data_IF_161567717537
#
_entry.id   IF_161567717537
#
_cell.length_a   1.000
_cell.length_b   1.000
_cell.length_c   1.000
_cell.angle_alpha   90.00
_cell.angle_beta   90.00
_cell.angle_gamma   90.00
#
_symmetry.space_group_name_H-M   'P 1'
#
loop_
_entity.id
_entity.type
_entity.pdbx_description
1 polymer ?
#
# COMPACT_ATOMS: atom_id res chain seq x y z
N UNK A 1 12.80 61.19 6.79
CA UNK A 1 12.48 59.99 7.28
C UNK A 1 11.62 59.61 5.97
N UNK A 2 11.72 58.62 5.27
CA UNK A 2 11.29 57.78 4.32
C UNK A 2 10.78 56.77 4.78
N UNK A 3 9.18 56.06 5.46
CA UNK A 3 8.19 55.61 5.28
C UNK A 3 8.67 54.03 4.35
N UNK A 4 9.65 52.68 4.53
CA UNK A 4 9.35 52.18 3.32
C UNK A 4 8.44 50.75 3.74
N UNK A 5 7.09 51.08 2.90
CA UNK A 5 6.39 50.06 3.25
C UNK A 5 6.66 49.32 2.15
N UNK A 6 6.88 48.03 2.97
CA UNK A 6 7.21 46.51 2.57
C UNK A 6 5.73 45.79 2.25
N UNK A 7 5.36 45.66 0.83
CA UNK A 7 4.55 45.31 0.16
C UNK A 7 4.54 43.63 -0.32
N UNK A 8 3.93 43.21 0.97
CA UNK A 8 3.79 41.46 1.44
C UNK A 8 2.89 40.83 0.20
N UNK A 9 3.55 40.68 -1.05
CA UNK A 9 2.87 40.06 -2.35
C UNK A 9 2.71 38.57 -0.98
N UNK A 10 1.71 38.23 -0.28
CA UNK A 10 1.14 36.66 -0.27
C UNK A 10 1.08 36.52 -1.77
N UNK A 11 2.05 35.30 -1.82
CA UNK A 11 1.37 34.07 -3.04
C UNK A 11 0.28 33.86 -2.73
N UNK A 12 -0.76 34.18 -3.57
CA UNK A 12 -2.13 33.28 -3.31
C UNK A 12 -2.11 32.03 -4.03
N UNK A 13 -1.80 31.14 -3.79
CA UNK A 13 -1.65 29.55 -4.30
C UNK A 13 -3.10 29.85 -5.10
N UNK A 14 -2.94 29.75 -6.31
CA UNK A 14 -3.85 29.92 -7.33
C UNK A 14 -4.56 28.78 -7.35
N UNK A 15 -6.14 29.07 -6.91
CA UNK A 15 -6.81 27.93 -7.09
C UNK A 15 -7.16 27.21 -8.49
N UNK A 16 -6.37 25.95 -8.48
CA UNK A 16 -6.32 24.99 -9.71
C UNK A 16 -7.76 24.65 -10.30
N UNK A 17 -8.46 25.77 -10.56
CA UNK A 17 -9.61 25.66 -11.82
C UNK A 17 -9.69 24.48 -12.53
N UNK A 18 -10.09 23.43 -11.73
CA UNK A 18 -10.37 22.17 -12.56
C UNK A 18 -11.72 22.24 -13.56
N UNK A 19 -11.17 22.33 -14.69
CA UNK A 19 -12.25 22.61 -15.93
C UNK A 19 -13.83 21.70 -15.61
N UNK A 20 -14.74 22.65 -15.32
CA UNK A 20 -15.87 21.94 -15.46
C UNK A 20 -15.99 20.33 -16.77
N UNK A 21 -15.37 19.45 -16.59
CA UNK A 21 -15.88 18.43 -17.26
C UNK A 21 -16.89 17.67 -16.33
N UNK A 22 -18.03 16.65 -17.61
CA UNK A 22 -18.81 16.17 -16.69
C UNK A 22 -17.95 14.60 -16.14
N UNK A 23 -19.10 14.94 -14.43
CA UNK A 23 -18.43 13.56 -14.18
C UNK A 23 -18.54 12.52 -15.27
N UNK A 24 -17.31 11.65 -14.70
CA UNK A 24 -17.37 10.37 -15.50
C UNK A 24 -17.36 8.86 -14.75
N UNK A 25 -18.24 7.88 -14.90
CA UNK A 25 -18.40 7.15 -13.96
C UNK A 25 -16.81 5.89 -14.02
N UNK A 26 -16.46 6.03 -12.51
CA UNK A 26 -15.26 5.24 -12.36
C UNK A 26 -15.40 3.74 -12.20
N UNK A 27 -14.88 2.78 -12.84
CA UNK A 27 -15.09 1.19 -12.15
C UNK A 27 -14.09 0.78 -11.57
N UNK A 28 -13.76 0.35 -10.56
CA UNK A 28 -12.29 -0.71 -10.34
C UNK A 28 -12.84 -1.90 -9.81
N UNK A 29 -12.87 -2.62 -10.12
CA UNK A 29 -12.97 -4.56 -10.00
C UNK A 29 -11.90 -4.98 -10.66
N UNK A 30 -11.76 -6.19 -9.34
CA UNK A 30 -10.72 -7.55 -9.87
C UNK A 30 -11.05 -8.99 -9.95
N UNK A 31 -11.40 -9.69 -10.35
CA UNK A 31 -11.37 -10.41 -10.69
C UNK A 31 -10.29 -11.47 -9.74
N UNK A 32 -11.05 -12.35 -9.02
CA UNK A 32 -9.96 -13.64 -8.61
C UNK A 32 -10.97 -14.78 -8.12
N UNK A 33 -10.55 -15.71 -8.92
CA UNK A 33 -11.34 -17.23 -8.70
C UNK A 33 -11.51 -17.82 -7.00
N UNK A 34 -10.25 -17.37 -6.25
CA UNK A 34 -10.04 -17.39 -4.94
C UNK A 34 -10.48 -16.85 -3.72
N UNK A 35 -11.56 -15.16 -3.97
CA UNK A 35 -11.47 -14.71 -3.45
C UNK A 35 -13.29 -15.31 -3.25
N UNK A 36 -13.67 -15.00 -1.72
CA UNK A 36 -15.07 -15.54 -1.26
C UNK A 36 -16.05 -14.78 -1.95
N UNK A 37 -15.71 -13.48 -2.22
CA UNK A 37 -16.15 -12.58 -3.71
C UNK A 37 -15.65 -11.81 -4.28
N UNK A 38 -16.49 -11.24 -5.21
CA UNK A 38 -15.86 -10.31 -5.89
C UNK A 38 -16.71 -8.66 -5.38
N UNK A 39 -15.52 -7.72 -5.54
CA UNK A 39 -15.79 -6.78 -4.99
C UNK A 39 -15.96 -5.41 -6.50
N UNK A 40 -16.45 -4.34 -6.53
CA UNK A 40 -16.76 -3.87 -7.70
C UNK A 40 -17.09 -2.65 -6.59
N UNK A 41 -15.86 -1.75 -7.26
CA UNK A 41 -16.24 -0.03 -6.79
C UNK A 41 -16.37 0.52 -7.89
N UNK A 42 -17.89 1.62 -7.79
CA UNK A 42 -18.57 2.48 -9.00
C UNK A 42 -18.47 3.66 -8.26
N UNK A 43 -17.82 4.86 -8.72
CA UNK A 43 -17.73 6.23 -8.15
C UNK A 43 -17.76 7.04 -9.33
N UNK A 44 -17.83 8.32 -9.23
CA UNK A 44 -17.69 9.30 -10.43
C UNK A 44 -16.37 9.96 -10.10
N UNK A 45 -15.77 10.60 -11.45
CA UNK A 45 -14.46 11.71 -11.17
C UNK A 45 -14.97 12.96 -10.25
N UNK A 46 -13.75 13.48 -9.26
CA UNK A 46 -14.10 14.70 -9.33
C UNK A 46 -14.90 15.70 -10.33
N UNK A 47 -15.35 16.65 -9.79
CA UNK A 47 -15.35 17.89 -10.89
C UNK A 47 -15.29 19.13 -9.89
N UNK A 48 -15.22 20.55 -10.57
CA UNK A 48 -15.66 21.36 -9.96
C UNK A 48 -14.08 21.26 -8.81
N UNK A 49 -14.65 22.85 -7.59
CA UNK A 49 -13.64 22.73 -6.56
C UNK A 49 -13.88 21.77 -5.60
N UNK A 50 -13.00 20.77 -5.19
CA UNK A 50 -13.38 19.76 -4.54
C UNK A 50 -12.86 19.85 -3.05
N UNK A 51 -13.01 20.30 -1.73
CA UNK A 51 -12.24 20.24 -0.68
C UNK A 51 -11.99 18.29 -0.53
N UNK A 52 -11.27 17.72 -0.85
CA UNK A 52 -10.24 16.66 -0.71
C UNK A 52 -10.04 16.67 1.39
N UNK A 53 -10.67 15.77 1.74
CA UNK A 53 -10.93 15.76 3.07
C UNK A 53 -9.36 14.45 3.38
N UNK A 54 -8.63 15.09 4.28
CA UNK A 54 -7.12 14.83 4.73
C UNK A 54 -7.73 13.40 5.00
N UNK A 55 -7.38 12.41 3.98
CA UNK A 55 -7.43 11.04 4.19
C UNK A 55 -6.32 10.02 3.47
N UNK A 56 -5.77 9.58 4.10
CA UNK A 56 -4.65 8.69 4.07
C UNK A 56 -5.07 8.10 2.88
N UNK A 57 -4.04 8.28 1.30
CA UNK A 57 -4.38 7.50 0.36
C UNK A 57 -3.62 6.32 0.21
N UNK A 58 -4.48 5.17 0.04
CA UNK A 58 -4.30 3.79 -0.27
C UNK A 58 -4.30 3.07 -1.24
N UNK A 59 -3.31 3.69 -2.44
CA UNK A 59 -3.16 3.02 -3.41
C UNK A 59 -3.54 1.63 -3.88
N UNK A 60 -3.95 0.75 -2.71
CA UNK A 60 -3.50 -0.72 -2.77
C UNK A 60 -4.89 -1.01 -2.19
N UNK A 61 -5.49 -0.36 -1.49
CA UNK A 61 -6.90 -0.88 -1.02
C UNK A 61 -8.23 0.22 -1.72
N UNK A 62 -8.60 0.77 -2.63
CA UNK A 62 -9.05 1.74 -3.25
C UNK A 62 -10.93 1.55 -2.76
N UNK A 63 -10.79 0.52 -1.65
CA UNK A 63 -11.55 0.38 -0.73
C UNK A 63 -11.62 1.16 0.59
N UNK A 64 -10.66 1.38 0.74
CA UNK A 64 -10.28 2.26 1.98
C UNK A 64 -9.90 3.52 2.21
N UNK A 65 -9.72 3.82 0.61
CA UNK A 65 -9.75 4.94 0.32
C UNK A 65 -10.79 6.36 0.06
N UNK A 66 -11.26 7.44 0.68
CA UNK A 66 -12.32 8.02 0.76
C UNK A 66 -12.16 9.42 -0.48
N UNK A 67 -11.64 8.55 -1.73
CA UNK A 67 -11.29 9.72 -2.60
C UNK A 67 -12.05 10.14 -3.68
N UNK A 68 -12.95 9.26 -4.10
CA UNK A 68 -13.93 9.18 -5.05
C UNK A 68 -15.32 10.24 -4.82
N UNK A 69 -16.87 10.07 -5.18
CA UNK A 69 -18.06 10.25 -5.32
C UNK A 69 -18.25 8.82 -5.51
N UNK A 70 -18.79 8.30 -4.53
CA UNK A 70 -19.57 7.21 -4.44
C UNK A 70 -21.05 7.27 -5.32
N UNK A 71 -20.53 6.31 -5.77
CA UNK A 71 -22.41 6.09 -7.18
C UNK A 71 -23.01 4.79 -6.32
N UNK A 72 -24.49 5.42 -5.36
CA UNK A 72 -25.02 4.40 -5.00
C UNK A 72 -26.16 4.34 -5.79
N UNK A 73 -26.74 2.67 -5.63
CA UNK A 73 -27.64 2.35 -6.19
C UNK A 73 -27.73 1.96 -7.61
N UNK A 74 -26.29 1.78 -8.15
CA UNK A 74 -26.59 1.43 -9.56
C UNK A 74 -26.18 0.03 -9.23
N UNK A 75 -27.05 -0.42 -10.61
CA UNK A 75 -27.45 -2.12 -10.69
C UNK A 75 -25.83 -2.00 -11.14
N UNK A 76 -25.15 -3.66 -11.14
CA UNK A 76 -23.74 -3.95 -10.98
C UNK A 76 -23.85 -5.34 -11.06
N UNK A 77 -23.74 -5.86 -12.41
CA UNK A 77 -23.39 -7.30 -12.95
C UNK A 77 -21.95 -7.92 -13.24
N UNK A 78 -21.82 -8.94 -13.25
CA UNK A 78 -21.19 -10.01 -14.38
C UNK A 78 -21.55 -10.87 -14.04
N UNK A 79 -21.54 -10.87 -16.09
CA UNK A 79 -22.04 -11.70 -16.84
C UNK A 79 -21.21 -12.86 -17.26
N UNK A 80 -21.65 -14.08 -16.77
CA UNK A 80 -20.57 -14.77 -17.72
C UNK A 80 -20.62 -14.90 -19.02
N UNK A 81 -19.71 -16.22 -19.40
CA UNK A 81 -19.77 -16.45 -21.20
C UNK A 81 -20.80 -16.93 -21.66
N UNK A 82 -21.65 -17.81 -21.01
CA UNK A 82 -23.31 -18.20 -21.39
C UNK A 82 -24.30 -16.73 -21.44
N UNK A 83 -24.00 -15.85 -20.92
CA UNK A 83 -24.85 -14.67 -20.69
C UNK A 83 -25.19 -14.61 -19.27
N UNK A 84 -25.59 -15.71 -18.32
CA UNK A 84 -25.63 -15.58 -16.81
C UNK A 84 -25.31 -15.01 -16.15
N UNK A 85 -26.23 -13.37 -15.93
CA UNK A 85 -25.66 -12.54 -15.27
C UNK A 85 -25.50 -13.04 -13.72
N UNK A 86 -25.16 -12.44 -12.86
CA UNK A 86 -24.79 -12.38 -11.20
C UNK A 86 -24.64 -11.06 -10.69
N UNK A 87 -25.83 -10.69 -10.31
CA UNK A 87 -26.20 -9.02 -9.84
C UNK A 87 -25.16 -9.15 -8.22
N UNK A 88 -24.47 -7.90 -8.38
CA UNK A 88 -24.01 -7.47 -6.86
C UNK A 88 -24.98 -6.77 -5.75
N UNK A 89 -24.91 -6.48 -4.51
CA UNK A 89 -25.64 -6.07 -4.05
C UNK A 89 -24.79 -4.74 -3.34
N UNK A 90 -24.96 -3.62 -3.10
CA UNK A 90 -24.16 -2.43 -2.46
C UNK A 90 -23.79 -2.92 -0.96
N UNK A 91 -22.75 -2.96 -0.28
CA UNK A 91 -22.22 -2.98 0.90
C UNK A 91 -22.48 -1.75 1.59
N UNK A 92 -23.70 -1.53 2.51
CA UNK A 92 -24.08 -0.09 3.29
C UNK A 92 -23.56 -0.13 3.85
N UNK A 93 -22.85 -1.12 4.79
CA UNK A 93 -22.16 -1.26 6.12
C UNK A 93 -20.59 -0.23 5.98
N UNK A 94 -20.23 -0.39 4.73
CA UNK A 94 -19.49 1.09 4.39
C UNK A 94 -19.65 2.49 4.36
N UNK A 95 -20.86 2.92 4.91
CA UNK A 95 -20.97 4.20 4.70
C UNK A 95 -20.85 4.87 6.40
N UNK A 96 -20.92 3.92 7.02
CA UNK A 96 -20.21 4.36 8.68
C UNK A 96 -18.78 4.77 8.83
N UNK A 97 -17.99 4.32 8.28
CA UNK A 97 -16.87 5.01 7.48
C UNK A 97 -16.37 6.36 7.08
N UNK A 98 -16.98 6.67 6.65
CA UNK A 98 -17.15 8.02 6.09
C UNK A 98 -17.05 8.01 4.27
N UNK A 99 -16.77 6.76 3.97
CA UNK A 99 -16.86 6.84 2.93
C UNK A 99 -17.78 6.71 1.46
N UNK A 100 -18.79 6.36 2.37
CA UNK A 100 -20.10 6.44 1.88
C UNK A 100 -20.44 4.93 0.97
N UNK A 101 -21.27 4.97 0.11
CA UNK A 101 -22.05 3.80 -0.84
C UNK A 101 -21.21 3.52 -2.04
N UNK A 102 -21.23 2.72 -3.65
CA UNK A 102 -20.99 2.71 -3.99
C UNK A 102 -19.72 1.33 -4.06
N UNK A 103 -19.77 0.59 -2.99
CA UNK A 103 -19.54 -0.64 -3.35
C UNK A 103 -20.14 -2.00 -3.41
N UNK A 104 -20.04 -2.62 -4.24
CA UNK A 104 -20.95 -3.69 -4.51
C UNK A 104 -20.10 -5.36 -4.25
N UNK A 105 -20.78 -6.09 -3.46
CA UNK A 105 -20.54 -7.21 -3.54
C UNK A 105 -20.96 -8.37 -4.34
N UNK A 106 -20.65 -9.19 -4.99
CA UNK A 106 -20.92 -10.03 -5.99
C UNK A 106 -20.91 -11.28 -5.75
N UNK A 107 -21.75 -12.25 -5.81
CA UNK A 107 -21.52 -13.65 -4.32
C UNK A 107 -21.29 -14.37 -5.79
N UNK A 108 -20.20 -14.01 -6.65
CA UNK A 108 -19.21 -15.00 -7.23
C UNK A 108 -18.15 -15.63 -6.08
N UNK A 109 -18.10 -16.66 -5.05
CA UNK A 109 -17.41 -17.29 -4.37
C UNK A 109 -16.28 -18.12 -5.25
N UNK A 110 -15.16 -18.41 -4.06
CA UNK A 110 -14.33 -19.24 -4.92
C UNK A 110 -14.97 -20.72 -5.40
N UNK A 111 -14.23 -20.76 -6.43
CA UNK A 111 -14.63 -21.65 -7.69
C UNK A 111 -15.69 -21.36 -8.22
N UNK A 112 -16.66 -20.20 -8.36
CA UNK A 112 -17.36 -19.41 -8.93
C UNK A 112 -16.99 -19.24 -10.68
N UNK A 113 -16.32 -18.54 -10.25
CA UNK A 113 -15.30 -18.16 -11.80
C UNK A 113 -14.21 -19.51 -12.43
N UNK A 114 -14.53 -19.35 -13.70
CA UNK A 114 -14.01 -20.45 -14.73
C UNK A 114 -13.10 -20.15 -15.06
N UNK A 115 -11.70 -20.63 -14.61
CA UNK A 115 -10.43 -20.38 -15.40
C UNK A 115 -10.75 -20.35 -16.62
N UNK A 116 -9.83 -19.22 -17.25
CA UNK A 116 -9.72 -19.04 -19.06
C UNK A 116 -10.96 -18.45 -19.64
N UNK A 117 -11.73 -17.98 -18.81
CA UNK A 117 -13.05 -18.00 -19.27
C UNK A 117 -12.98 -16.35 -19.51
N UNK A 118 -13.94 -15.85 -20.27
CA UNK A 118 -14.17 -14.36 -20.32
C UNK A 118 -15.27 -13.75 -19.52
N UNK A 119 -15.43 -12.73 -18.71
CA UNK A 119 -16.77 -11.95 -17.90
C UNK A 119 -16.35 -11.00 -18.61
N UNK A 120 -17.60 -10.29 -18.67
CA UNK A 120 -18.08 -8.92 -18.99
C UNK A 120 -18.99 -8.23 -17.75
N UNK A 121 -18.33 -6.97 -17.10
CA UNK A 121 -18.73 -6.15 -15.73
C UNK A 121 -19.84 -4.92 -17.01
N UNK A 122 -21.28 -5.25 -16.06
CA UNK A 122 -22.35 -4.18 -16.66
C UNK A 122 -22.57 -3.55 -15.58
N UNK A 123 -22.90 -2.06 -15.36
CA UNK A 123 -22.75 -0.90 -14.56
C UNK A 123 -23.73 0.04 -15.38
N UNK A 124 -25.07 -0.09 -14.49
CA UNK A 124 -26.23 0.86 -15.06
C UNK A 124 -26.65 1.62 -13.51
N UNK A 125 -25.99 3.15 -14.04
CA UNK A 125 -26.45 4.48 -13.12
C UNK A 125 -27.51 4.39 -12.95
N UNK A 126 -28.52 4.87 -11.91
CA UNK A 126 -29.45 5.75 -11.39
C UNK A 126 -29.96 6.57 -12.61
N UNK A 127 -29.27 7.34 -13.05
CA UNK A 127 -29.44 8.78 -14.29
C UNK A 127 -29.10 7.63 -15.25
N UNK A 128 -29.18 6.48 -15.81
CA UNK A 128 -29.06 5.98 -16.95
C UNK A 128 -28.18 5.18 -18.06
N UNK A 129 -26.89 5.99 -17.14
CA UNK A 129 -25.31 5.64 -17.72
C UNK A 129 -24.87 4.33 -17.94
N UNK A 130 -24.59 3.46 -18.91
CA UNK A 130 -23.78 2.32 -19.61
C UNK A 130 -22.85 2.32 -18.82
N UNK A 131 -21.87 1.17 -18.78
CA UNK A 131 -20.87 1.03 -18.28
C UNK A 131 -20.39 -0.27 -18.40
N UNK A 132 -19.66 -0.53 -19.05
CA UNK A 132 -19.45 -2.10 -19.42
C UNK A 132 -17.85 -2.56 -19.84
N UNK A 133 -17.38 -3.32 -19.51
CA UNK A 133 -15.93 -3.70 -19.45
C UNK A 133 -16.03 -5.52 -19.56
N UNK A 134 -14.83 -5.71 -19.85
CA UNK A 134 -14.72 -7.06 -20.66
C UNK A 134 -13.14 -7.78 -19.49
N UNK A 135 -13.21 -9.17 -18.95
CA UNK A 135 -11.86 -8.98 -18.14
C UNK A 135 -11.80 -11.06 -18.52
N UNK A 136 -10.70 -11.44 -18.88
CA UNK A 136 -10.56 -13.10 -18.77
C UNK A 136 -9.36 -13.39 -17.97
N UNK A 137 -10.04 -14.53 -17.00
CA UNK A 137 -9.49 -15.26 -16.68
C UNK A 137 -8.36 -16.57 -16.46
N UNK A 138 -6.91 -15.71 -16.12
CA UNK A 138 -6.07 -16.41 -16.74
C UNK A 138 -6.03 -17.93 -16.46
N UNK A 139 -5.44 -19.00 -16.56
CA UNK A 139 -5.78 -20.58 -16.48
C UNK A 139 -4.50 -21.02 -15.93
N UNK A 140 -3.76 -21.09 -14.63
CA UNK A 140 -3.05 -22.11 -14.17
C UNK A 140 -3.34 -23.22 -14.36
N UNK A 141 -2.31 -24.14 -14.78
CA UNK A 141 -2.88 -25.78 -14.52
C UNK A 141 -2.78 -26.21 -12.90
N UNK A 142 -2.44 -25.43 -12.54
CA UNK A 142 -1.45 -25.53 -11.21
C UNK A 142 -2.05 -24.49 -9.90
N UNK A 143 -2.75 -24.25 -9.52
CA UNK A 143 -2.65 -22.76 -8.36
C UNK A 143 -2.27 -23.23 -6.87
N UNK A 144 -1.06 -23.42 -6.49
CA UNK A 144 -0.27 -23.50 -5.28
C UNK A 144 -0.71 -22.78 -4.51
N UNK A 145 -0.65 -22.48 -2.99
CA UNK A 145 -0.96 -22.03 -1.71
C UNK A 145 0.13 -22.20 -0.80
N UNK A 146 0.84 -21.09 -0.41
CA UNK A 146 1.34 -21.63 1.07
C UNK A 146 3.31 -21.78 0.65
N UNK A 147 3.53 -21.45 -0.43
CA UNK A 147 4.49 -21.97 -0.44
C UNK A 147 6.16 -20.91 0.25
N UNK A 148 5.63 -19.74 0.58
CA UNK A 148 6.91 -18.91 1.36
C UNK A 148 6.51 -18.87 2.22
N UNK A 149 5.79 -19.32 3.27
CA UNK A 149 5.37 -19.67 4.79
C UNK A 149 7.27 -20.03 5.37
N UNK A 150 7.51 -19.46 5.63
CA UNK A 150 9.07 -19.72 6.74
C UNK A 150 9.88 -18.07 7.41
N UNK A 151 10.92 -18.21 7.70
CA UNK A 151 11.62 -17.29 8.51
C UNK A 151 12.88 -16.75 7.32
N UNK A 152 12.64 -15.72 7.09
CA UNK A 152 13.80 -15.11 6.23
C UNK A 152 14.65 -14.26 6.60
N UNK A 153 16.18 -14.53 6.61
CA UNK A 153 17.17 -13.89 6.90
C UNK A 153 17.15 -12.86 5.91
N UNK A 154 17.07 -11.43 5.93
CA UNK A 154 17.41 -10.76 4.13
C UNK A 154 18.70 -10.45 4.75
N UNK A 155 19.75 -11.10 4.80
CA UNK A 155 21.42 -10.50 5.01
C UNK A 155 22.01 -11.89 3.85
N UNK A 156 21.23 -12.56 3.95
CA UNK A 156 21.91 -14.27 3.11
C UNK A 156 20.82 -15.32 2.81
N UNK A 157 19.45 -14.79 2.72
CA UNK A 157 18.25 -15.64 2.42
C UNK A 157 18.03 -14.82 0.37
N UNK A 158 17.35 -15.85 -0.21
CA UNK A 158 17.01 -15.21 -1.37
C UNK A 158 15.51 -15.84 -1.52
N UNK A 159 14.04 -14.92 -1.71
CA UNK A 159 13.18 -15.34 -2.02
C UNK A 159 13.54 -15.88 -3.65
N UNK A 160 12.44 -17.15 -3.39
CA UNK A 160 12.92 -17.71 -4.84
C UNK A 160 11.39 -18.56 -5.25
N UNK A 161 10.64 -18.34 -6.52
CA UNK A 161 9.90 -18.88 -6.54
C UNK A 161 9.93 -18.92 -8.42
N UNK A 162 9.09 -20.13 -8.41
CA UNK A 162 8.79 -20.99 -10.05
C UNK A 162 7.51 -21.37 -10.34
N UNK A 163 7.02 -21.07 -11.54
CA UNK A 163 5.74 -21.38 -11.83
C UNK A 163 5.87 -21.96 -13.45
N UNK A 164 4.55 -22.80 -13.64
CA UNK A 164 4.57 -22.80 -15.17
C UNK A 164 4.02 -22.03 -15.97
N UNK A 165 4.24 -21.42 -17.33
CA UNK A 165 3.37 -20.51 -18.04
C UNK A 165 2.13 -20.54 -18.38
N UNK A 166 1.15 -19.83 -17.29
CA UNK A 166 -0.55 -19.80 -17.39
C UNK A 166 -0.33 -19.41 -18.71
N UNK A 167 -1.69 -20.18 -18.92
CA UNK A 167 -2.31 -19.65 -20.23
C UNK A 167 -3.28 -18.14 -19.82
N UNK A 168 -3.52 -17.51 -20.96
CA UNK A 168 -3.83 -16.47 -21.13
C UNK A 168 -3.79 -15.36 -19.77
N UNK A 169 -2.32 -15.35 -19.13
CA UNK A 169 -1.72 -14.60 -18.61
C UNK A 169 -0.88 -13.92 -19.80
N UNK A 170 -0.74 -11.93 -19.11
CA UNK A 170 -0.13 -11.49 -19.97
C UNK A 170 1.17 -10.88 -19.31
N UNK A 171 0.91 -11.26 -17.98
CA UNK A 171 2.45 -11.55 -17.00
C UNK A 171 1.76 -12.09 -15.89
N UNK A 172 3.17 -11.66 -14.64
CA UNK A 172 2.91 -12.02 -13.39
C UNK A 172 2.93 -11.15 -12.61
N UNK A 173 2.28 -10.46 -11.45
CA UNK A 173 2.99 -9.86 -10.71
C UNK A 173 3.02 -10.14 -9.17
N UNK A 174 4.57 -10.01 -8.12
CA UNK A 174 4.94 -9.86 -7.41
C UNK A 174 4.60 -8.82 -6.71
N UNK A 175 3.75 -9.33 -5.43
CA UNK A 175 3.38 -8.12 -4.03
C UNK A 175 4.13 -8.93 -3.05
N UNK A 176 4.93 -7.81 -2.21
CA UNK A 176 5.00 -7.80 -1.30
C UNK A 176 4.33 -6.73 -0.45
N UNK A 177 3.50 -7.36 0.95
CA UNK A 177 3.14 -6.60 2.17
C UNK A 177 4.14 -6.21 2.78
N UNK A 178 4.37 -4.55 2.73
CA UNK A 178 5.58 -3.90 4.03
C UNK A 178 4.71 -3.04 4.93
N UNK A 179 5.33 -2.81 6.26
CA UNK A 179 4.79 -1.53 6.96
C UNK A 179 4.53 -0.26 6.58
N UNK A 180 5.53 -0.17 5.21
CA UNK A 180 5.66 1.18 4.56
C UNK A 180 4.52 1.18 3.20
N UNK A 181 3.66 -0.09 3.36
CA UNK A 181 2.79 -0.21 1.59
C UNK A 181 3.47 -1.44 0.96
N UNK A 182 2.84 -2.21 0.04
CA UNK A 182 3.15 -2.81 -0.71
C UNK A 182 4.39 -2.35 -1.83
N UNK A 183 4.93 -3.43 -1.64
CA UNK A 183 5.93 -3.73 -3.12
C UNK A 183 5.45 -3.85 -4.32
N UNK A 184 5.34 -3.57 -5.57
CA UNK A 184 4.70 -4.44 -6.70
C UNK A 184 5.49 -4.68 -7.79
N UNK A 185 5.94 -5.52 -8.22
CA UNK A 185 6.59 -5.61 -9.31
C UNK A 185 5.83 -6.65 -10.54
N UNK A 186 5.92 -6.58 -12.06
CA UNK A 186 5.48 -7.19 -13.20
C UNK A 186 6.89 -7.82 -13.70
N UNK A 187 6.94 -9.12 -14.23
CA UNK A 187 7.84 -9.94 -14.84
C UNK A 187 7.02 -10.81 -15.58
N UNK A 188 7.98 -10.94 -16.77
CA UNK A 188 7.01 -11.68 -18.05
C UNK A 188 8.13 -13.22 -17.68
N UNK A 189 8.90 -13.35 -16.53
CA UNK A 189 9.50 -14.51 -16.67
C UNK A 189 8.69 -15.50 -15.56
N UNK A 190 8.83 -16.71 -15.73
CA UNK A 190 8.27 -17.78 -15.33
C UNK A 190 8.68 -18.00 -13.81
N UNK A 191 9.87 -17.44 -13.66
CA UNK A 191 10.70 -17.58 -12.15
C UNK A 191 10.83 -16.40 -11.24
N UNK A 192 10.87 -16.25 -10.01
CA UNK A 192 11.21 -15.28 -9.32
C UNK A 192 12.43 -14.98 -8.95
N UNK A 193 13.24 -14.54 -8.64
CA UNK A 193 14.34 -14.29 -7.48
C UNK A 193 14.61 -12.82 -7.05
N UNK A 194 14.73 -12.68 -5.72
CA UNK A 194 14.91 -11.32 -4.81
C UNK A 194 15.60 -11.68 -3.61
N UNK A 195 16.87 -10.82 -3.89
CA UNK A 195 17.67 -10.86 -2.17
C UNK A 195 17.43 -10.39 -1.62
N UNK A 196 17.94 -10.63 -0.11
CA UNK A 196 17.40 -9.55 1.14
C UNK A 196 18.12 -8.45 0.87
N UNK A 197 18.87 -8.27 0.37
CA UNK A 197 19.79 -6.79 0.44
C UNK A 197 19.55 -6.42 -1.20
N UNK A 198 18.15 -5.69 -0.99
CA UNK A 198 17.54 -4.69 -2.08
C UNK A 198 18.01 -3.16 -2.11
N UNK A 199 18.94 -3.11 -1.18
CA UNK A 199 18.89 -1.85 -0.69
C UNK A 199 19.81 -0.95 -1.63
N UNK A 200 20.22 -1.86 -2.46
CA UNK A 200 21.01 -1.48 -3.87
C UNK A 200 20.44 -1.60 -4.83
N UNK A 201 19.20 -2.02 -5.36
CA UNK A 201 19.12 -1.89 -6.89
C UNK A 201 17.88 -0.61 -6.86
N UNK A 202 17.41 -0.35 -6.46
CA UNK A 202 16.71 0.72 -6.70
C UNK A 202 16.75 1.77 -5.58
N UNK A 203 17.35 2.95 -5.74
CA UNK A 203 17.08 4.22 -4.83
C UNK A 203 15.43 4.81 -4.67
N UNK A 204 14.74 4.36 -3.39
CA UNK A 204 13.63 5.04 -3.00
C UNK A 204 12.88 3.94 -2.59
N UNK A 205 11.96 3.15 -3.26
CA UNK A 205 11.07 2.26 -2.47
C UNK A 205 11.13 0.97 -2.23
N UNK A 206 12.16 0.18 -2.74
CA UNK A 206 12.52 -0.79 -2.77
C UNK A 206 13.57 -1.35 -1.25
N UNK A 207 13.75 -0.27 -0.73
CA UNK A 207 14.47 0.12 1.20
C UNK A 207 13.56 -0.66 1.76
N UNK A 208 12.41 -0.68 1.39
CA UNK A 208 10.79 -1.20 2.75
C UNK A 208 11.01 -2.47 2.59
N UNK A 209 11.61 -3.52 1.67
CA UNK A 209 11.14 -4.62 1.44
C UNK A 209 11.86 -5.97 2.13
N UNK A 210 11.43 -6.29 3.25
CA UNK A 210 12.10 -6.99 4.11
C UNK A 210 13.00 -6.69 5.11
N UNK A 211 12.07 -6.10 5.78
CA UNK A 211 12.37 -5.33 6.57
C UNK A 211 12.56 -6.30 8.06
N UNK A 212 13.00 -6.11 9.04
CA UNK A 212 13.45 -7.63 10.00
C UNK A 212 12.82 -7.15 11.32
N UNK A 213 11.92 -8.02 11.80
CA UNK A 213 11.54 -7.52 12.73
C UNK A 213 9.96 -7.96 12.53
N UNK A 214 9.00 -7.78 11.24
CA UNK A 214 7.97 -7.72 10.45
C UNK A 214 7.57 -9.09 10.25
N UNK A 215 6.83 -9.20 9.79
CA UNK A 215 5.89 -10.52 8.83
C UNK A 215 5.27 -9.69 7.56
N UNK A 216 5.73 -10.40 6.58
CA UNK A 216 5.22 -9.51 5.49
C UNK A 216 4.76 -10.74 4.36
N UNK A 217 3.66 -10.02 4.18
CA UNK A 217 2.59 -11.36 3.31
C UNK A 217 3.19 -11.42 1.79
N UNK A 218 3.52 -12.34 1.27
CA UNK A 218 3.86 -12.10 -0.23
C UNK A 218 2.94 -13.01 -1.41
N UNK A 219 2.81 -12.96 -2.58
CA UNK A 219 1.76 -13.00 -3.66
C UNK A 219 2.17 -13.10 -4.65
N UNK A 220 2.36 -13.98 -5.45
CA UNK A 220 2.63 -14.12 -6.82
C UNK A 220 1.63 -14.64 -7.38
N UNK A 221 0.69 -14.03 -8.76
CA UNK A 221 -0.20 -14.13 -9.10
C UNK A 221 -0.31 -13.51 -10.46
N UNK A 222 -0.79 -14.58 -11.74
CA UNK A 222 -1.13 -14.53 -13.00
C UNK A 222 -1.78 -13.54 -13.37
N UNK A 223 -1.64 -11.96 -13.82
CA UNK A 223 -2.45 -11.46 -13.93
C UNK A 223 -3.49 -11.38 -15.67
N UNK A 224 -4.32 -10.68 -16.10
CA UNK A 224 -4.40 -10.16 -17.43
C UNK A 224 -4.28 -8.94 -17.65
N UNK A 225 -4.51 -8.97 -18.78
CA UNK A 225 -4.04 -7.69 -20.11
C UNK A 225 -4.30 -6.05 -19.42
N UNK A 226 -5.84 -6.48 -18.40
CA UNK A 226 -6.87 -5.20 -17.98
C UNK A 226 -5.76 -4.91 -16.56
N UNK A 227 -5.05 -5.61 -16.20
CA UNK A 227 -5.03 -5.78 -14.81
C UNK A 227 -3.26 -4.59 -15.36
N UNK A 228 -2.78 -5.40 -16.22
CA UNK A 228 -1.27 -5.40 -16.10
C UNK A 228 -1.39 -3.42 -17.09
N UNK A 229 -1.91 -3.13 -18.21
CA UNK A 229 -2.11 -1.90 -18.55
C UNK A 229 -2.90 -0.94 -17.62
N UNK A 230 -3.62 -1.15 -17.19
CA UNK A 230 -4.16 -0.33 -16.00
C UNK A 230 -2.80 0.13 -15.33
N UNK A 231 -2.17 -0.73 -14.30
CA UNK A 231 -1.29 -1.14 -13.44
C UNK A 231 -0.05 -0.17 -13.57
N UNK A 232 0.62 -0.43 -15.05
CA UNK A 232 1.64 0.14 -15.31
C UNK A 232 1.47 1.48 -16.36
N UNK A 233 0.47 2.41 -16.50
CA UNK A 233 0.30 3.72 -16.46
C UNK A 233 -0.48 4.38 -15.87
N UNK A 234 -0.70 3.96 -14.43
CA UNK A 234 -1.31 4.75 -13.36
C UNK A 234 -0.29 5.48 -12.73
N UNK A 235 0.57 5.29 -12.76
CA UNK A 235 2.19 5.69 -11.90
C UNK A 235 3.02 6.43 -12.47
N UNK A 236 2.77 6.39 -14.29
CA UNK A 236 3.99 7.21 -15.02
C UNK A 236 3.23 8.95 -15.60
N UNK A 237 3.69 9.75 -14.45
CA UNK A 237 3.17 11.26 -14.58
C UNK A 237 4.27 11.44 -16.33
N UNK A 238 4.69 11.06 -16.70
CA UNK A 238 5.95 11.53 -17.65
C UNK A 238 5.99 11.08 -19.20
N UNK A 239 5.45 9.57 -19.01
CA UNK A 239 4.96 9.27 -20.77
C UNK A 239 3.86 10.42 -21.14
N UNK A 240 3.14 11.04 -20.50
CA UNK A 240 1.96 11.54 -21.22
C UNK A 240 1.41 10.63 -21.58
N UNK A 241 1.16 9.48 -21.93
CA UNK A 241 0.15 8.00 -21.84
C UNK A 241 -1.05 8.58 -20.84
N UNK A 242 -1.97 8.69 -20.87
CA UNK A 242 -3.38 8.53 -20.07
C UNK A 242 -3.46 6.76 -19.46
N UNK A 243 -4.19 7.18 -18.69
CA UNK A 243 -4.49 5.69 -17.75
C UNK A 243 -5.29 4.61 -18.89
N UNK A 244 -4.37 3.92 -19.24
CA UNK A 244 -5.07 2.66 -19.95
C UNK A 244 -6.70 2.16 -19.66
N UNK A 245 -7.40 2.29 -19.42
CA UNK A 245 -8.48 1.74 -19.21
C UNK A 245 -9.63 1.15 -20.82
N UNK A 246 -9.66 0.16 -19.70
CA UNK A 246 -10.59 -0.95 -21.08
C UNK A 246 -11.99 -0.84 -20.65
N UNK A 247 -12.58 0.39 -20.43
CA UNK A 247 -13.86 0.70 -19.93
C UNK A 247 -14.21 1.65 -20.98
N UNK A 248 -15.94 0.82 -21.16
CA UNK A 248 -16.71 1.47 -22.28
C UNK A 248 -17.49 2.05 -21.65
N UNK A 249 -17.85 3.45 -21.62
CA UNK A 249 -18.71 4.22 -21.22
C UNK A 249 -18.31 5.12 -19.87
N UNK A 250 -17.29 4.47 -19.30
CA UNK A 250 -16.65 4.99 -18.17
C UNK A 250 -14.73 4.99 -18.06
N UNK A 251 -14.48 5.23 -17.10
CA UNK A 251 -12.86 4.69 -16.52
C UNK A 251 -13.18 4.00 -15.56
N UNK A 252 -11.34 3.39 -15.42
CA UNK A 252 -11.07 2.22 -14.37
C UNK A 252 -10.71 0.91 -15.19
N UNK A 253 -10.61 0.30 -14.27
CA UNK A 253 -10.41 -1.25 -14.47
C UNK A 253 -11.50 -2.24 -13.87
N UNK A 254 -11.57 -2.63 -15.32
CA UNK A 254 -12.45 -4.06 -14.83
C UNK A 254 -11.04 -5.81 -15.47
N UNK A 255 -10.39 -6.15 -14.42
CA UNK A 255 -9.64 -7.08 -14.62
C UNK A 255 -9.58 -8.32 -13.77
N UNK A 256 -8.35 -9.47 -14.35
CA UNK A 256 -8.49 -10.49 -13.59
C UNK A 256 -7.08 -10.77 -12.64
N UNK A 257 -7.36 -11.35 -12.07
CA UNK A 257 -5.67 -12.28 -11.44
C UNK A 257 -6.15 -13.80 -10.45
N UNK A 258 -5.27 -14.33 -10.88
CA UNK A 258 -5.05 -15.62 -10.28
C UNK A 258 -4.08 -15.97 -9.51
N UNK A 259 -4.10 -16.40 -8.33
CA UNK A 259 -2.88 -16.43 -7.36
C UNK A 259 -2.14 -17.68 -7.61
N UNK A 260 -1.13 -17.73 -8.16
CA UNK A 260 -0.30 -19.10 -8.25
C UNK A 260 0.24 -19.31 -6.89
N UNK A 261 1.22 -18.66 -5.96
CA UNK A 261 1.49 -18.44 -4.37
C UNK A 261 1.50 -17.51 -3.64
N UNK A 262 1.55 -17.93 -2.59
CA UNK A 262 1.29 -16.94 -1.52
C UNK A 262 2.09 -17.50 -0.23
N UNK A 263 2.54 -16.96 0.68
CA UNK A 263 2.65 -17.11 1.97
C UNK A 263 3.34 -15.66 2.98
N UNK A 264 3.75 -16.48 3.87
CA UNK A 264 4.28 -15.27 4.88
C UNK A 264 5.52 -15.07 5.25
N UNK A 265 6.70 -14.33 5.46
CA UNK A 265 8.14 -14.29 5.35
C UNK A 265 8.01 -13.13 7.22
N UNK A 266 8.66 -14.08 7.98
CA UNK A 266 9.10 -13.72 9.13
C UNK A 266 10.46 -13.27 9.38
N UNK A 267 10.78 -11.93 8.79
CA UNK A 267 11.56 -11.28 8.66
C UNK A 267 12.83 -10.99 9.73
N UNK A 268 14.03 -11.77 9.40
CA UNK A 268 14.94 -11.53 10.15
C UNK A 268 16.27 -10.78 10.14
N UNK A 269 17.20 -10.44 10.35
CA UNK A 269 19.06 -10.17 10.28
C UNK A 269 19.76 -10.70 10.94
N UNK A 270 20.96 -10.52 10.50
CA UNK A 270 22.07 -11.03 11.22
C UNK A 270 21.99 -10.16 12.55
N UNK A 271 22.52 -10.47 13.46
CA UNK A 271 22.75 -9.73 15.14
C UNK A 271 23.45 -8.80 14.82
N UNK A 272 24.89 -8.77 13.94
CA UNK A 272 25.61 -8.01 13.69
C UNK A 272 24.89 -7.00 13.03
N UNK A 273 24.13 -6.54 12.66
CA UNK A 273 23.40 -5.66 11.34
C UNK A 273 23.21 -4.21 12.80
N UNK A 274 23.07 -2.64 12.10
CA UNK A 274 22.61 -2.22 12.51
C UNK A 274 21.43 -1.70 13.29
N UNK A 275 21.14 -1.06 14.29
CA UNK A 275 20.01 -0.87 14.19
C UNK A 275 18.40 -0.94 13.68
N UNK A 276 17.83 -1.90 12.91
CA UNK A 276 16.79 -2.29 12.59
C UNK A 276 15.62 -3.16 12.75
N UNK A 277 14.77 -2.87 12.46
CA UNK A 277 13.46 -3.88 13.01
C UNK A 277 12.22 -2.68 13.66
N UNK A 278 11.50 -4.17 14.17
CA UNK A 278 10.10 -3.54 15.24
C UNK A 278 10.77 -3.23 16.54
N UNK A 279 10.64 -2.47 17.35
CA UNK A 279 11.31 -1.94 18.75
C UNK A 279 9.57 -1.90 19.49
N UNK A 280 9.21 -2.53 20.24
CA UNK A 280 7.98 -2.33 21.32
C UNK A 280 8.47 -1.22 22.48
N UNK A 281 8.15 -0.85 22.85
CA UNK A 281 7.85 -0.12 24.38
C UNK A 281 7.79 -0.93 25.60
N UNK A 282 8.26 -1.44 26.08
CA UNK A 282 8.76 -2.47 27.59
C UNK A 282 8.01 -1.50 29.00
N UNK A 283 9.25 -0.51 28.71
CA UNK A 283 8.84 0.07 30.37
C UNK A 283 9.01 1.43 29.72
N UNK A 284 8.62 2.90 30.57
CA UNK A 284 9.04 3.75 30.61
C UNK A 284 8.94 4.71 31.73
N UNK A 285 10.13 5.20 32.28
CA UNK A 285 9.87 5.83 33.77
C UNK A 285 9.94 7.54 33.38
N UNK A 286 9.30 8.39 34.30
CA UNK A 286 8.95 9.90 34.14
C UNK A 286 7.76 10.28 32.86
N UNK A 287 7.90 11.54 31.98
CA UNK A 287 6.56 11.56 31.82
C UNK A 287 6.88 10.68 30.59
N UNK A 288 6.17 9.75 29.83
CA UNK A 288 5.70 9.20 28.95
C UNK A 288 6.21 10.17 27.88
N UNK A 289 7.17 9.71 26.73
CA UNK A 289 7.03 10.76 25.52
C UNK A 289 5.85 11.05 25.12
N UNK A 290 6.50 12.75 24.02
CA UNK A 290 4.62 13.02 23.32
C UNK A 290 3.62 11.83 22.95
N UNK A 291 3.66 10.36 23.30
CA UNK A 291 2.93 9.49 22.38
C UNK A 291 2.49 8.53 24.11
N UNK A 292 1.59 8.33 24.06
CA UNK A 292 1.36 7.62 25.34
C UNK A 292 1.15 6.26 25.30
N UNK A 293 1.87 5.37 26.52
CA UNK A 293 1.56 3.83 26.69
C UNK A 293 1.57 2.40 25.93
N UNK A 294 1.94 2.97 24.50
CA UNK A 294 2.50 1.74 23.60
C UNK A 294 3.05 2.35 22.66
N UNK A 295 3.73 2.79 22.04
CA UNK A 295 5.25 3.44 20.96
C UNK A 295 5.22 2.06 20.52
N UNK A 296 5.73 1.97 19.79
CA UNK A 296 6.23 1.22 18.22
C UNK A 296 6.84 1.41 17.43
N UNK A 297 8.15 1.56 17.35
CA UNK A 297 9.26 1.74 16.42
C UNK A 297 9.39 1.02 15.24
N UNK A 298 9.87 1.61 13.93
CA UNK A 298 10.48 0.85 12.90
C UNK A 298 11.01 0.98 12.49
N UNK A 299 12.72 1.22 12.33
CA UNK A 299 13.29 1.51 11.91
C UNK A 299 14.24 0.80 11.29
N UNK A 300 14.48 1.24 9.74
CA UNK A 300 15.59 1.21 8.79
C UNK A 300 16.86 1.61 8.82
N UNK A 301 18.00 0.89 8.82
CA UNK A 301 19.21 1.65 8.48
C UNK A 301 20.08 1.95 7.29
N UNK A 302 20.13 3.18 6.79
CA UNK A 302 21.05 2.64 5.42
C UNK A 302 22.80 2.85 5.63
N UNK A 303 23.17 1.60 6.20
CA UNK A 303 24.87 1.50 6.43
C UNK A 303 25.41 1.49 5.78
N UNK A 304 26.49 2.24 5.18
CA UNK A 304 27.02 2.21 3.85
C UNK A 304 29.05 1.90 4.47
N UNK A 305 29.13 1.90 5.70
CA UNK A 305 30.18 2.13 6.35
C UNK A 305 30.18 2.08 7.74
N UNK A 306 31.27 1.28 8.41
CA UNK A 306 30.80 0.63 9.82
C UNK A 306 32.00 2.32 10.51
N UNK A 307 32.48 2.74 9.88
CA UNK A 307 33.37 4.27 10.68
C UNK A 307 32.66 5.17 10.41
N UNK A 308 31.74 5.43 9.98
CA UNK A 308 30.22 6.77 9.45
C UNK A 308 29.21 6.54 10.35
N UNK A 309 28.23 7.98 10.53
CA UNK A 309 27.29 7.44 11.42
C UNK A 309 26.01 6.73 10.06
N UNK A 310 25.34 5.81 10.77
CA UNK A 310 24.53 5.33 10.01
C UNK A 310 23.26 6.00 9.99
N UNK A 311 22.71 6.63 9.04
CA UNK A 311 21.54 7.37 8.69
C UNK A 311 20.48 6.33 9.04
N UNK A 312 19.20 6.79 9.67
CA UNK A 312 18.19 6.30 9.95
C UNK A 312 16.94 6.62 9.40
N UNK A 313 16.02 5.98 9.28
CA UNK A 313 15.02 6.54 8.93
C UNK A 313 13.47 5.49 9.47
N UNK A 314 12.20 5.75 9.24
CA UNK A 314 11.15 4.83 9.69
C UNK A 314 10.27 5.59 9.96
N UNK A 315 8.98 4.59 11.01
CA UNK A 315 8.21 4.90 11.57
C UNK A 315 7.70 4.68 12.66
N UNK A 316 6.75 5.26 13.60
CA UNK A 316 6.66 5.23 15.16
C UNK A 316 5.13 5.14 14.96
N UNK A 317 4.33 4.40 15.97
CA UNK A 317 2.86 3.80 15.70
C UNK A 317 2.65 4.23 17.65
N UNK A 318 1.75 4.64 17.40
CA UNK A 318 0.61 4.83 18.82
C UNK A 318 -0.14 4.31 18.84
N UNK A 319 -0.45 3.69 19.76
CA UNK A 319 -1.58 2.81 20.12
C UNK A 319 -2.95 3.47 20.14
N UNK A 320 -4.27 2.70 20.13
CA UNK A 320 -5.27 3.51 20.09
C UNK A 320 -6.53 3.52 18.80
N UNK A 321 -7.35 4.19 18.76
CA UNK A 321 -8.18 3.64 17.96
C UNK A 321 -8.55 4.34 16.87
N UNK A 322 -7.52 5.20 16.62
CA UNK A 322 -6.33 5.36 15.32
C UNK A 322 -5.06 5.84 15.73
N UNK A 323 -4.41 4.71 15.28
CA UNK A 323 -3.12 5.09 15.14
C UNK A 323 -2.47 5.68 14.16
N UNK A 324 -1.31 6.57 14.65
CA UNK A 324 -1.16 7.50 13.87
C UNK A 324 0.67 6.68 13.30
N UNK A 325 0.72 6.85 11.95
CA UNK A 325 2.08 6.70 11.81
C UNK A 325 3.02 7.91 11.37
N UNK A 326 3.44 8.09 12.39
CA UNK A 326 4.73 9.39 11.97
C UNK A 326 5.63 8.75 11.41
N UNK A 327 6.71 9.60 11.06
CA UNK A 327 7.57 9.50 10.54
C UNK A 327 9.07 9.75 11.43
N UNK A 328 9.79 8.50 11.42
CA UNK A 328 11.68 8.49 11.82
C UNK A 328 12.99 9.14 11.37
N UNK A 329 13.45 10.01 11.51
CA UNK A 329 14.61 10.57 11.12
C UNK A 329 15.39 10.37 11.85
N UNK A 330 16.65 9.83 11.61
CA UNK A 330 17.93 9.24 12.66
C UNK A 330 19.31 8.96 12.27
N UNK A 331 20.19 8.52 13.38
CA UNK A 331 21.51 8.44 13.04
C UNK A 331 21.75 7.09 14.06
N UNK A 332 22.80 6.20 13.95
CA UNK A 332 23.28 5.51 14.62
C UNK A 332 25.05 5.59 14.16
N UNK A 333 25.55 6.03 15.62
CA UNK A 333 26.89 5.77 16.07
C UNK A 333 27.27 4.86 16.81
N UNK A 334 27.99 3.58 16.21
CA UNK A 334 28.50 2.26 17.60
C UNK A 334 26.79 2.10 18.19
N UNK A 335 27.09 2.33 19.31
CA UNK A 335 25.55 1.48 20.09
C UNK A 335 24.86 2.89 20.30
N UNK A 336 25.41 4.26 20.08
CA UNK A 336 24.36 5.52 20.50
C UNK A 336 23.49 5.64 19.65
N UNK A 337 21.89 5.67 19.45
CA UNK A 337 20.96 6.16 18.33
C UNK A 337 20.67 7.53 18.83
N UNK A 338 20.29 8.24 18.08
CA UNK A 338 19.24 9.12 17.89
C UNK A 338 18.71 9.01 16.97
N UNK A 339 17.10 9.76 17.09
CA UNK A 339 16.05 9.45 16.74
C UNK A 339 14.95 10.51 16.84
N UNK A 340 14.99 11.51 15.60
CA UNK A 340 13.91 12.54 15.83
C UNK A 340 12.41 12.04 15.04
N UNK A 341 11.39 12.09 16.27
CA UNK A 341 10.27 11.67 15.56
C UNK A 341 9.47 12.86 15.17
N UNK A 342 9.17 12.62 14.16
CA UNK A 342 8.46 13.65 13.23
C UNK A 342 6.37 13.74 13.35
N UNK A 343 6.37 14.63 13.35
CA UNK A 343 4.68 15.19 13.36
C UNK A 343 3.80 14.87 12.33
N UNK A 344 4.74 14.73 11.32
CA UNK A 344 4.01 13.79 10.06
C UNK A 344 5.68 13.55 8.82
N UNK A 345 5.27 13.08 7.61
CA UNK A 345 6.40 12.50 7.10
C UNK A 345 6.57 14.01 5.97
N UNK A 346 6.18 14.86 5.94
CA UNK A 346 5.69 15.69 5.01
C UNK A 346 6.32 17.00 5.80
N UNK A 347 6.08 17.44 6.60
CA UNK A 347 6.14 18.66 7.20
C UNK A 347 7.86 18.89 7.57
N UNK A 348 8.39 17.81 7.75
CA UNK A 348 9.30 17.81 8.98
C UNK A 348 9.68 18.40 10.05
N UNK A 349 8.75 18.47 10.52
CA UNK A 349 8.45 18.80 12.14
C UNK A 349 9.21 17.91 12.72
N UNK A 350 9.55 18.13 13.88
CA UNK A 350 10.10 17.12 14.86
C UNK A 350 8.95 17.70 16.03
N UNK A 351 8.70 16.33 16.62
CA UNK A 351 7.91 16.23 17.78
C UNK A 351 9.06 16.54 19.24
N UNK A 352 9.57 15.24 18.72
CA UNK A 352 10.64 15.05 20.09
C UNK A 352 11.86 14.33 19.39
N UNK A 353 12.96 14.25 20.22
CA UNK A 353 13.92 13.62 20.07
C UNK A 353 14.06 12.69 21.08
N UNK A 354 14.71 11.18 20.97
CA UNK A 354 14.94 10.30 21.14
C UNK A 354 16.71 10.35 21.33
N UNK A 355 17.17 9.78 22.61
CA UNK A 355 18.81 9.44 22.29
C UNK A 355 18.67 8.69 22.93
N UNK A 356 19.61 7.22 22.72
CA UNK A 356 19.90 6.24 23.68
C UNK A 356 21.07 5.20 23.21
N UNK A 357 21.37 4.02 23.86
CA UNK A 357 21.83 3.17 23.14
C UNK A 357 21.24 1.43 23.05
N UNK A 358 22.08 0.39 22.02
CA UNK A 358 21.59 -0.39 21.79
C UNK A 358 22.39 -1.60 21.96
N UNK A 359 21.73 -2.18 22.70
CA UNK A 359 22.36 -3.60 23.71
C UNK A 359 21.56 -4.79 23.06
N UNK A 360 22.18 -5.43 22.32
CA UNK A 360 21.15 -6.44 21.43
C UNK A 360 20.37 -6.45 21.17
N UNK A 361 18.92 -6.83 21.45
CA UNK A 361 17.50 -6.58 21.36
C UNK A 361 17.13 -5.21 22.24
N UNK A 362 17.45 -5.23 23.11
CA UNK A 362 17.04 -3.94 23.98
C UNK A 362 17.76 -2.25 23.43
N UNK A 363 16.78 -1.39 23.13
CA UNK A 363 17.17 0.27 22.92
C UNK A 363 16.78 0.83 24.05
N UNK A 364 17.74 1.41 25.09
CA UNK A 364 17.46 2.14 25.76
C UNK A 364 17.86 3.61 25.87
N UNK A 365 16.96 4.37 26.56
CA UNK A 365 17.25 6.48 26.26
C UNK A 365 16.05 7.19 26.51
N UNK A 366 16.38 8.37 26.39
CA UNK A 366 15.26 9.06 26.56
C UNK A 366 15.01 10.04 25.78
N UNK A 367 13.81 11.25 26.19
CA UNK A 367 13.54 11.92 25.19
C UNK A 367 13.60 13.38 25.48
N UNK A 368 13.96 14.27 24.42
CA UNK A 368 14.67 15.68 24.75
C UNK A 368 13.49 16.55 25.34
N UNK A 369 12.45 16.77 25.00
CA UNK A 369 11.23 17.61 25.88
C UNK A 369 10.42 16.43 26.86
N UNK A 370 10.00 15.12 26.53
CA UNK A 370 9.41 14.49 27.96
C UNK A 370 10.27 13.94 28.93
N UNK A 371 11.32 14.17 28.88
CA UNK A 371 12.30 13.71 29.61
C UNK A 371 12.15 11.89 30.06
N UNK A 372 12.77 11.19 31.27
CA UNK A 372 12.39 9.78 32.00
C UNK A 372 13.28 9.16 30.98
N UNK A 373 13.85 7.64 31.46
CA UNK A 373 13.94 7.22 30.43
C UNK A 373 12.83 5.59 30.11
N UNK A 374 13.27 5.64 28.53
CA UNK A 374 12.37 4.78 27.74
C UNK A 374 13.20 3.55 27.25
N UNK A 375 12.51 1.66 27.65
CA UNK A 375 13.16 1.45 27.39
C UNK A 375 12.13 0.32 25.93
N UNK A 376 12.87 -0.32 25.12
CA UNK A 376 12.08 -0.72 24.08
C UNK A 376 12.28 -2.11 23.52
N UNK A 377 12.21 -3.14 23.19
CA UNK A 377 12.70 -4.41 23.33
C UNK A 377 12.15 -4.65 21.61
N UNK A 378 13.31 -5.36 21.22
CA UNK A 378 13.15 -5.76 19.64
C UNK A 378 12.01 -6.85 19.62
N UNK A 379 11.13 -6.69 18.74
CA UNK A 379 10.27 -7.52 18.76
C UNK A 379 10.81 -8.71 17.47
N UNK A 380 10.64 -9.52 17.39
CA UNK A 380 9.89 -10.82 16.24
C UNK A 380 9.57 -10.69 14.93
#
# INVERSE_FOLDING_TARGET
>A
VLLLAAIATACKIGEVTVPKTSPVIVVHAVLNPQASNQVVLVERTLSGSITIPDTSFDATDPIVTGGGIPESGALVEIIDSTGKATRGVEDKTLNTTGRGGGVYRIPLGAGSLRLGMRYQLHVRTLEGEDVTAFARIPAPEVTSSGGFTRTFNRDRDTLFAQWTRVPQARTYAVRVESPFGPFFLFTDSTRFRMTGDVRNLFAGDLQRVFIPGFRQDILVAAVDSNFYDYYRTNNDPFTGAGIISRVNGGLGLFGALVTLNSGTLTVTANQTEPIEGRFRLASATGGAGPVASQLTLYIESNATREDLPSALSGRYITAGANPRGDGILGQQFGTTITLALLANQLSGDTVDVFTGELRGDTLSGSYAKAGGISVFLRSP
#
